data_IF_956312132514
#
_entry.id   IF_956312132514
#
_cell.length_a   1.000
_cell.length_b   1.000
_cell.length_c   1.000
_cell.angle_alpha   90.00
_cell.angle_beta   90.00
_cell.angle_gamma   90.00
#
_symmetry.space_group_name_H-M   'P 1'
#
loop_
_entity.id
_entity.type
_entity.pdbx_description
1 polymer ?
#
# COMPACT_ATOMS: atom_id res chain seq x y z
N UNK A 1 -6.03 19.63 -18.25
CA UNK A 1 -6.89 18.97 -17.33
C UNK A 1 -7.47 17.67 -17.30
N UNK A 2 -7.78 17.06 -18.51
CA UNK A 2 -8.60 16.00 -18.92
C UNK A 2 -7.29 14.98 -19.37
N UNK A 3 -5.94 15.16 -19.08
CA UNK A 3 -5.26 14.16 -19.37
C UNK A 3 -4.83 13.85 -17.42
N UNK A 4 -4.96 14.61 -17.11
CA UNK A 4 -4.54 14.74 -15.29
C UNK A 4 -6.10 13.88 -14.60
N UNK A 5 -7.17 14.00 -15.32
CA UNK A 5 -8.48 13.26 -14.42
C UNK A 5 -8.17 11.89 -15.16
N UNK A 6 -7.61 11.77 -16.46
CA UNK A 6 -7.33 9.81 -16.85
C UNK A 6 -6.73 9.68 -16.00
N UNK A 7 -5.47 10.16 -15.86
CA UNK A 7 -4.25 9.48 -15.04
C UNK A 7 -4.61 9.86 -13.38
N UNK A 8 -5.40 10.15 -12.86
CA UNK A 8 -6.34 9.48 -11.41
C UNK A 8 -7.37 8.78 -11.54
N UNK A 9 -8.19 8.73 -12.70
CA UNK A 9 -9.14 7.57 -12.74
C UNK A 9 -8.05 5.93 -12.92
N UNK A 10 -6.86 6.25 -14.21
CA UNK A 10 -6.22 4.80 -13.74
C UNK A 10 -5.76 4.41 -12.51
N UNK A 11 -5.08 5.68 -11.95
CA UNK A 11 -4.50 5.02 -10.64
C UNK A 11 -6.00 4.60 -9.48
N UNK A 12 -7.30 5.25 -9.72
CA UNK A 12 -8.40 4.64 -8.80
C UNK A 12 -8.95 3.29 -9.34
N UNK A 13 -8.71 3.17 -10.82
CA UNK A 13 -9.05 1.77 -10.99
C UNK A 13 -8.11 0.62 -10.57
N UNK A 14 -6.66 1.08 -10.26
CA UNK A 14 -5.93 0.11 -10.23
C UNK A 14 -5.90 -0.05 -8.53
N UNK A 15 -6.53 0.80 -7.83
CA UNK A 15 -6.62 0.55 -6.44
C UNK A 15 -7.82 0.00 -6.52
N UNK A 16 -8.97 -0.09 -6.95
CA UNK A 16 -10.10 -0.99 -6.74
C UNK A 16 -9.93 -2.15 -7.05
N UNK A 17 -9.12 -2.13 -8.01
CA UNK A 17 -8.81 -3.94 -8.69
C UNK A 17 -8.20 -4.32 -7.44
N UNK A 18 -6.76 -3.53 -6.61
CA UNK A 18 -6.27 -4.16 -5.12
C UNK A 18 -7.43 -4.40 -4.36
N UNK A 19 -8.02 -3.73 -3.54
CA UNK A 19 -9.32 -3.74 -3.09
C UNK A 19 -10.24 -5.30 -3.35
N UNK A 20 -10.30 -5.37 -4.52
CA UNK A 20 -11.07 -7.24 -4.97
C UNK A 20 -10.43 -8.13 -4.90
N UNK A 21 -9.06 -7.88 -5.24
CA UNK A 21 -8.08 -8.71 -5.04
C UNK A 21 -7.86 -9.23 -3.36
N UNK A 22 -7.65 -8.15 -2.76
CA UNK A 22 -7.44 -7.94 -0.58
C UNK A 22 -8.99 -9.08 -1.01
N UNK A 23 -9.73 -8.18 -1.09
CA UNK A 23 -11.36 -8.83 -0.29
C UNK A 23 -12.08 -10.68 -1.05
N UNK A 24 -11.29 -10.93 -2.15
CA UNK A 24 -11.38 -12.30 -2.61
C UNK A 24 -10.58 -13.24 -1.92
N UNK A 25 -9.27 -12.51 -1.20
CA UNK A 25 -8.30 -13.31 -0.37
C UNK A 25 -8.95 -13.41 1.34
N UNK A 26 -9.34 -12.32 1.53
CA UNK A 26 -10.00 -12.28 2.77
C UNK A 26 -11.15 -13.56 2.32
N UNK A 27 -12.21 -13.66 1.67
CA UNK A 27 -13.41 -14.37 1.59
C UNK A 27 -12.23 -15.99 1.38
N UNK A 28 -11.96 -16.41 0.88
CA UNK A 28 -11.17 -17.48 1.00
C UNK A 28 -10.83 -17.97 2.01
N UNK A 29 -10.09 -17.00 2.52
CA UNK A 29 -9.51 -17.47 3.72
C UNK A 29 -10.02 -17.44 4.84
N UNK A 30 -11.77 -17.27 5.33
CA UNK A 30 -12.69 -17.12 6.02
C UNK A 30 -13.35 -18.66 5.76
N UNK A 31 -13.31 -19.01 4.65
CA UNK A 31 -14.08 -20.27 3.92
C UNK A 31 -13.16 -21.02 4.07
N UNK A 32 -11.86 -21.33 4.60
CA UNK A 32 -11.13 -22.25 4.94
C UNK A 32 -10.44 -22.80 3.34
N UNK A 33 -11.04 -22.35 2.90
CA UNK A 33 -10.40 -22.82 1.29
C UNK A 33 -8.55 -22.74 0.79
N UNK A 34 -8.47 -21.63 1.57
CA UNK A 34 -6.63 -21.54 1.67
C UNK A 34 -6.41 -21.19 3.09
N UNK A 35 -6.11 -22.53 3.35
CA UNK A 35 -5.77 -22.35 5.12
C UNK A 35 -4.18 -22.52 5.00
N UNK A 36 -3.57 -21.63 6.17
CA UNK A 36 -2.13 -21.65 6.37
C UNK A 36 -2.02 -23.09 6.96
N UNK A 37 -1.33 -23.83 6.39
CA UNK A 37 -0.90 -25.71 6.87
C UNK A 37 -0.14 -25.81 8.77
N UNK A 38 -2.00 -25.80 8.55
CA UNK A 38 -1.67 -25.79 10.26
C UNK A 38 -1.43 -27.14 10.96
N UNK A 39 -0.44 -27.50 11.37
CA UNK A 39 -0.42 -27.81 12.93
C UNK A 39 -1.39 -27.31 13.84
N UNK A 40 -1.84 -28.08 15.03
CA UNK A 40 -2.97 -27.39 15.59
C UNK A 40 -2.05 -26.13 16.63
N UNK A 41 -1.05 -26.12 16.50
CA UNK A 41 -0.31 -24.62 17.00
C UNK A 41 -0.44 -23.30 17.24
N UNK A 42 -0.36 -22.78 18.31
CA UNK A 42 -1.55 -21.49 18.01
C UNK A 42 -0.58 -19.97 17.59
N UNK A 43 0.44 -20.44 17.63
CA UNK A 43 1.26 -19.46 16.47
C UNK A 43 1.16 -19.74 15.12
N UNK A 44 0.31 -20.77 14.69
CA UNK A 44 -0.46 -20.86 13.26
C UNK A 44 -2.00 -20.05 13.32
N UNK A 45 -2.56 -20.02 14.67
CA UNK A 45 -3.45 -19.30 14.49
C UNK A 45 -3.52 -17.72 14.58
N UNK A 46 -2.68 -17.40 15.25
CA UNK A 46 -1.72 -15.98 15.26
C UNK A 46 -1.06 -15.04 14.15
N UNK A 47 -0.49 -15.86 13.29
CA UNK A 47 0.08 -15.75 12.16
C UNK A 47 -1.42 -15.42 11.03
N UNK A 48 -2.72 -16.31 11.19
CA UNK A 48 -3.52 -16.14 10.50
C UNK A 48 -3.97 -15.02 10.84
N UNK A 49 -4.64 -14.91 11.49
CA UNK A 49 -5.02 -13.57 12.58
C UNK A 49 -4.56 -12.18 11.92
N UNK A 50 -3.32 -12.52 11.59
CA UNK A 50 -2.18 -11.20 11.72
C UNK A 50 -2.40 -10.87 10.43
N UNK A 51 -2.11 -11.92 9.60
CA UNK A 51 -2.58 -12.02 7.89
C UNK A 51 -3.76 -11.38 7.42
N UNK A 52 -5.33 -11.69 8.39
CA UNK A 52 -6.33 -10.91 7.52
C UNK A 52 -6.22 -10.04 8.55
N UNK A 53 -5.90 -9.11 9.65
CA UNK A 53 -5.86 -8.00 10.30
C UNK A 53 -4.88 -7.16 9.12
N UNK A 54 -4.00 -7.68 8.70
CA UNK A 54 -3.21 -6.97 7.81
C UNK A 54 -3.99 -6.52 6.57
N UNK A 55 -4.57 -7.44 5.61
CA UNK A 55 -5.00 -7.17 4.62
C UNK A 55 -6.45 -6.36 4.54
N UNK A 56 -7.24 -6.38 5.63
CA UNK A 56 -7.98 -5.46 5.91
C UNK A 56 -7.90 -4.45 6.76
N UNK A 57 -6.81 -3.99 6.90
CA UNK A 57 -6.05 -2.70 7.25
C UNK A 57 -5.92 -2.19 5.59
N UNK A 58 -4.96 -2.78 4.55
CA UNK A 58 -4.57 -2.34 3.54
C UNK A 58 -6.37 -1.65 2.65
N UNK A 59 -7.57 -2.88 2.73
CA UNK A 59 -8.44 -2.41 2.14
C UNK A 59 -9.40 -1.27 3.01
N UNK A 60 -8.73 -0.75 4.44
CA UNK A 60 -9.56 0.32 4.67
C UNK A 60 -8.72 2.24 4.02
N UNK A 61 -7.12 1.63 4.04
CA UNK A 61 -6.82 2.61 3.69
C UNK A 61 -6.59 2.83 2.05
N UNK A 62 -7.35 2.01 1.56
CA UNK A 62 -7.36 2.11 0.06
C UNK A 62 -9.11 2.64 -0.26
N UNK A 63 -9.84 2.38 0.30
CA UNK A 63 -10.97 2.77 0.57
C UNK A 63 -11.13 4.74 0.99
N UNK A 64 -10.42 4.64 1.87
CA UNK A 64 -10.21 6.14 2.12
C UNK A 64 -9.28 7.29 1.35
N UNK A 65 -8.47 6.34 0.39
CA UNK A 65 -7.74 7.09 -0.38
C UNK A 65 -8.84 6.84 -2.14
N UNK A 66 -9.39 5.99 -2.03
CA UNK A 66 -10.71 6.27 -3.39
C UNK A 66 -11.14 7.00 -3.15
N UNK A 67 -12.35 6.96 -1.82
CA UNK A 67 -12.80 8.30 -1.38
C UNK A 67 -12.38 9.73 -1.86
N UNK A 68 -10.99 9.82 -1.62
CA UNK A 68 -10.76 11.03 -1.22
C UNK A 68 -10.20 11.08 -2.76
N UNK A 69 -9.80 10.21 -4.06
CA UNK A 69 -9.46 10.87 -5.40
C UNK A 69 -10.99 11.32 -5.55
N UNK A 70 -12.22 10.40 -5.27
CA UNK A 70 -13.37 10.64 -5.71
C UNK A 70 -13.79 11.58 -5.75
N UNK A 71 -13.73 12.55 -4.67
CA UNK A 71 -13.95 13.76 -3.80
C UNK A 71 -13.27 14.60 -4.71
N UNK A 72 -12.00 14.65 -5.34
CA UNK A 72 -11.02 15.28 -5.91
C UNK A 72 -11.25 15.72 -7.10
N UNK A 73 -12.35 14.52 -8.07
CA UNK A 73 -12.53 14.78 -9.41
C UNK A 73 -13.99 14.98 -9.45
N UNK A 74 -14.47 15.04 -8.27
CA UNK A 74 -15.88 15.64 -8.55
C UNK A 74 -15.87 17.45 -8.47
N UNK A 75 -14.73 17.57 -7.65
CA UNK A 75 -14.42 19.20 -7.33
C UNK A 75 -13.38 19.82 -8.05
N UNK A 76 -13.55 20.37 -8.99
CA UNK A 76 -12.38 21.30 -10.14
C UNK A 76 -11.43 21.75 -9.01
N UNK A 77 -11.57 22.99 -8.39
CA UNK A 77 -10.79 23.62 -7.03
C UNK A 77 -10.13 22.55 -6.00
N UNK A 78 -10.74 21.60 -5.94
CA UNK A 78 -9.94 20.26 -4.82
C UNK A 78 -8.56 19.78 -6.31
N UNK A 79 -9.50 19.42 -7.52
CA UNK A 79 -8.64 18.69 -8.42
C UNK A 79 -7.24 20.09 -8.88
N UNK A 80 -7.73 21.12 -9.35
CA UNK A 80 -6.59 22.26 -9.23
C UNK A 80 -5.83 22.04 -8.23
N UNK A 81 -6.18 22.51 -7.39
CA UNK A 81 -5.17 22.12 -6.13
C UNK A 81 -4.25 20.88 -5.75
N UNK A 82 -4.69 19.80 -5.98
CA UNK A 82 -3.89 18.48 -6.55
C UNK A 82 -2.95 18.56 -7.36
N UNK A 83 -3.59 18.99 -8.71
CA UNK A 83 -2.65 19.31 -9.50
C UNK A 83 -1.33 20.11 -9.06
N UNK A 84 -1.62 21.32 -9.16
CA UNK A 84 -0.53 21.97 -8.39
C UNK A 84 0.18 21.67 -7.46
N UNK A 85 -0.04 20.78 -6.57
CA UNK A 85 0.53 20.44 -5.20
C UNK A 85 1.33 18.94 -6.46
N UNK A 86 1.19 18.29 -7.11
CA UNK A 86 1.80 17.29 -7.65
C UNK A 86 2.93 18.62 -8.63
N UNK A 87 2.65 19.27 -9.26
CA UNK A 87 3.70 20.18 -10.01
C UNK A 87 4.23 20.72 -9.25
N UNK A 88 4.10 20.98 -8.04
CA UNK A 88 5.23 21.86 -7.12
C UNK A 88 6.88 21.46 -7.78
N UNK A 89 7.75 22.08 -7.85
CA UNK A 89 8.97 21.85 -8.46
C UNK A 89 9.76 21.03 -7.14
N UNK A 90 9.51 21.99 -5.90
CA UNK A 90 10.54 21.50 -5.13
C UNK A 90 9.77 19.96 -3.90
N UNK A 91 8.53 20.02 -4.48
CA UNK A 91 7.90 18.49 -3.96
C UNK A 91 8.81 17.14 -5.00
N UNK A 92 8.70 17.60 -6.36
CA UNK A 92 9.61 17.02 -6.82
C UNK A 92 10.97 16.61 -7.24
N UNK A 93 11.71 17.71 -6.75
CA UNK A 93 12.93 17.70 -6.28
C UNK A 93 13.52 17.27 -4.79
N UNK A 94 12.68 17.12 -3.77
CA UNK A 94 12.69 16.30 -2.96
C UNK A 94 12.74 14.93 -2.88
N UNK A 95 11.48 14.45 -3.98
CA UNK A 95 11.18 12.80 -4.01
C UNK A 95 11.73 12.35 -5.17
N UNK A 96 12.69 13.19 -5.93
CA UNK A 96 13.98 12.28 -6.52
C UNK A 96 15.17 12.43 -5.83
N UNK A 97 15.12 13.35 -5.18
CA UNK A 97 16.63 13.22 -4.19
C UNK A 97 16.14 12.01 -3.22
N UNK A 98 15.45 11.77 -2.47
CA UNK A 98 15.07 10.80 -1.38
C UNK A 98 15.09 9.30 -2.34
N UNK A 99 15.10 9.00 -3.62
CA UNK A 99 14.33 8.21 -3.97
C UNK A 99 12.86 7.40 -3.44
N UNK A 100 12.28 8.72 -2.81
CA UNK A 100 10.69 7.84 -2.48
C UNK A 100 10.23 7.26 -3.30
N UNK A 101 9.89 7.93 -4.94
CA UNK A 101 9.06 6.66 -5.16
C UNK A 101 9.36 5.30 -5.66
N UNK A 102 11.05 5.11 -5.58
CA UNK A 102 10.96 3.87 -5.68
C UNK A 102 11.10 3.34 -4.34
N UNK A 103 11.70 3.74 -3.04
CA UNK A 103 11.48 2.74 -1.68
C UNK A 103 9.91 2.81 -1.49
N UNK A 104 8.49 3.47 -2.00
CA UNK A 104 7.19 3.19 -1.84
C UNK A 104 6.83 1.89 -2.77
N UNK A 105 7.62 1.97 -4.12
CA UNK A 105 7.06 0.76 -5.34
C UNK A 105 7.94 -0.03 -4.38
N UNK A 106 8.95 -0.40 -3.90
CA UNK A 106 9.45 -1.58 -3.38
C UNK A 106 8.80 -2.13 -2.31
N UNK A 107 8.50 -0.96 -1.30
CA UNK A 107 7.83 -1.95 -0.05
C UNK A 107 6.33 -2.16 -0.85
N UNK A 108 5.39 -2.09 -1.62
CA UNK A 108 4.26 -1.91 -1.83
C UNK A 108 4.43 -3.58 -2.45
N UNK A 109 5.43 -3.89 -3.04
CA UNK A 109 5.93 -5.20 -3.54
C UNK A 109 6.36 -5.89 -3.00
N UNK A 110 7.17 -5.61 -2.08
CA UNK A 110 7.52 -6.72 -0.67
C UNK A 110 6.40 -6.69 0.14
N UNK A 111 5.25 -6.11 0.10
CA UNK A 111 4.19 -6.68 1.25
C UNK A 111 3.11 -7.57 0.07
N UNK A 112 2.89 -7.21 -0.98
CA UNK A 112 2.60 -8.25 -1.96
C UNK A 112 3.08 -9.40 -2.07
N UNK A 113 4.26 -9.98 -1.69
CA UNK A 113 4.96 -10.82 -1.62
C UNK A 113 5.07 -11.69 -0.43
N UNK A 114 5.11 -10.53 0.72
CA UNK A 114 4.86 -11.08 1.91
C UNK A 114 3.43 -11.86 2.25
N UNK A 115 2.34 -11.24 1.39
CA UNK A 115 1.06 -11.95 1.37
C UNK A 115 1.27 -13.23 0.59
N UNK A 116 1.63 -13.74 -0.36
CA UNK A 116 1.71 -15.23 -0.73
C UNK A 116 2.96 -15.50 -0.37
N UNK A 117 3.88 -15.48 0.41
CA UNK A 117 5.00 -15.99 1.29
C UNK A 117 3.90 -17.22 2.43
N UNK A 118 3.23 -15.98 3.02
CA UNK A 118 2.89 -16.90 4.17
C UNK A 118 2.01 -18.28 3.96
N UNK A 119 1.77 -18.58 3.02
CA UNK A 119 1.03 -19.81 2.27
C UNK A 119 2.33 -20.64 2.15
N UNK A 120 3.55 -20.62 2.42
CA UNK A 120 4.63 -21.78 1.50
C UNK A 120 5.41 -21.58 2.71
N UNK A 121 6.17 -20.42 3.59
CA UNK A 121 6.72 -20.47 4.81
C UNK A 121 6.79 -19.19 5.89
N UNK A 122 6.47 -19.52 6.91
CA UNK A 122 6.38 -18.47 8.51
C UNK A 122 7.73 -17.99 8.14
N UNK A 123 9.12 -18.33 8.03
CA UNK A 123 10.25 -17.59 8.04
C UNK A 123 9.93 -16.58 6.85
N UNK A 124 9.50 -16.84 6.04
CA UNK A 124 9.73 -15.75 5.23
C UNK A 124 9.02 -14.45 4.65
N UNK A 125 7.99 -15.33 5.61
CA UNK A 125 6.66 -14.34 5.79
C UNK A 125 6.95 -13.51 6.90
N UNK A 126 7.93 -13.49 7.64
CA UNK A 126 8.54 -12.60 9.06
C UNK A 126 9.69 -11.89 8.53
N UNK A 127 10.36 -12.41 7.75
CA UNK A 127 11.66 -11.72 6.76
C UNK A 127 11.04 -10.44 6.28
N UNK A 128 10.11 -10.93 5.42
CA UNK A 128 9.53 -9.49 4.26
C UNK A 128 8.49 -8.95 5.14
N UNK A 129 8.06 -9.01 6.20
CA UNK A 129 7.40 -8.38 7.09
C UNK A 129 8.77 -6.89 7.32
N UNK A 130 9.41 -7.94 8.69
CA UNK A 130 10.44 -6.53 8.86
C UNK A 130 11.64 -5.84 7.75
N UNK A 131 11.62 -6.69 6.70
CA UNK A 131 12.12 -5.49 5.20
C UNK A 131 11.11 -4.87 5.06
N UNK A 132 9.42 -4.45 4.89
CA UNK A 132 8.57 -3.85 4.60
C UNK A 132 8.55 -2.33 5.77
N UNK A 133 8.59 -3.24 6.83
CA UNK A 133 9.47 -2.33 8.05
C UNK A 133 10.80 -0.93 8.20
N UNK A 134 11.45 -2.15 8.02
CA UNK A 134 13.03 -1.22 7.18
C UNK A 134 12.70 0.07 6.48
N UNK A 135 12.22 -0.29 5.35
CA UNK A 135 11.87 0.47 3.91
C UNK A 135 11.10 1.79 4.55
N UNK A 136 9.85 1.41 5.13
CA UNK A 136 9.02 2.49 5.95
C UNK A 136 9.63 3.34 6.73
N UNK A 137 10.34 2.55 7.58
CA UNK A 137 11.24 3.56 8.74
C UNK A 137 12.58 4.69 7.60
N UNK A 138 13.29 3.93 6.90
CA UNK A 138 14.27 4.48 5.82
C UNK A 138 13.79 5.87 4.85
N UNK A 139 12.37 5.12 4.70
CA UNK A 139 11.67 6.80 4.07
C UNK A 139 10.86 7.68 5.05
N UNK A 140 10.84 7.22 6.02
CA UNK A 140 10.31 8.18 7.08
C UNK A 140 11.39 9.27 7.24
N UNK A 141 12.28 8.76 7.60
CA UNK A 141 14.00 9.15 7.85
C UNK A 141 14.27 9.95 6.85
N UNK A 142 14.30 9.48 5.38
CA UNK A 142 14.68 10.28 4.64
C UNK A 142 13.89 11.43 4.31
N UNK A 143 12.58 11.33 4.41
CA UNK A 143 11.86 12.99 3.97
C UNK A 143 11.75 13.56 5.57
N UNK A 144 11.95 13.15 6.50
CA UNK A 144 12.05 14.47 7.22
C UNK A 144 13.69 14.98 7.11
N UNK A 145 14.94 14.22 7.01
CA UNK A 145 16.35 14.68 7.21
C UNK A 145 16.16 15.39 5.63
N UNK A 146 15.57 15.54 4.81
CA UNK A 146 15.18 16.42 3.47
C UNK A 146 13.75 17.26 3.63
N UNK A 147 13.01 17.33 4.65
CA UNK A 147 12.58 18.49 4.51
C UNK A 147 13.28 19.11 5.60
N UNK A 148 14.71 19.28 6.58
CA UNK A 148 14.90 20.19 6.86
C UNK A 148 16.11 20.50 6.53
N UNK A 149 16.32 20.52 5.28
CA UNK A 149 17.43 21.05 4.50
C UNK A 149 17.10 21.57 3.41
N UNK A 150 15.84 22.03 3.32
CA UNK A 150 14.95 22.87 2.15
C UNK A 150 14.05 24.06 2.99
#
# INVERSE_FOLDING_TARGET
MENYKKKIQKKLMLLSLLCIICGVILTLNIFDMISIESNHDFISGAISGFQEGLVCAIIVLCIIQIVRFNKALKDEEKLKKLYNKENDERIKYIKQKCGANVIIFTTIITIIAAVIAVYFNRIVFFSLLACALLQITVCAVLKIYYLKKC
#
